data_IF_269037538840
#
_entry.id   IF_269037538840
#
_cell.length_a   1.000
_cell.length_b   1.000
_cell.length_c   1.000
_cell.angle_alpha   90.00
_cell.angle_beta   90.00
_cell.angle_gamma   90.00
#
_symmetry.space_group_name_H-M   'P 1'
#
loop_
_entity.id
_entity.type
_entity.pdbx_description
1 polymer ?
#
# COMPACT_ATOMS: atom_id res chain seq x y z
N UNK A 1 24.61 4.37 -51.52
CA UNK A 1 25.13 5.15 -50.37
C UNK A 1 23.42 5.42 -49.48
N UNK A 2 23.41 4.93 -48.36
CA UNK A 2 22.05 5.32 -47.08
C UNK A 2 21.18 4.77 -47.71
N UNK A 3 20.02 3.73 -46.94
CA UNK A 3 19.76 3.68 -45.50
C UNK A 3 18.51 3.94 -45.52
N UNK A 4 17.89 3.85 -44.80
CA UNK A 4 17.87 2.87 -43.19
C UNK A 4 16.12 1.94 -43.72
N UNK A 5 15.75 0.81 -43.34
CA UNK A 5 15.55 0.06 -42.15
C UNK A 5 14.81 0.74 -41.05
N UNK A 6 13.98 -0.41 -40.69
CA UNK A 6 12.86 -0.36 -39.18
C UNK A 6 12.51 1.41 -38.89
N UNK A 7 10.85 1.00 -39.45
CA UNK A 7 10.08 1.64 -38.43
C UNK A 7 9.70 1.07 -36.82
N UNK A 8 10.75 1.69 -36.43
CA UNK A 8 10.21 1.49 -34.75
C UNK A 8 8.69 1.45 -34.59
N UNK A 9 8.37 0.63 -34.23
CA UNK A 9 7.09 0.36 -33.27
C UNK A 9 6.87 1.07 -32.28
N UNK A 10 5.98 1.58 -31.63
CA UNK A 10 6.50 2.61 -30.76
C UNK A 10 6.44 1.91 -29.35
N UNK A 11 7.09 2.12 -28.45
CA UNK A 11 7.64 1.20 -27.49
C UNK A 11 6.37 1.84 -26.84
N UNK A 12 5.39 0.02 -26.68
CA UNK A 12 4.27 0.12 -25.66
C UNK A 12 5.10 0.37 -24.56
N UNK A 13 3.83 1.40 -23.77
CA UNK A 13 4.23 2.00 -22.49
C UNK A 13 4.56 1.22 -22.10
N UNK A 14 5.47 0.61 -21.38
CA UNK A 14 5.32 -0.98 -20.12
C UNK A 14 4.80 -0.96 -19.14
N UNK A 15 3.82 -1.90 -18.94
CA UNK A 15 2.68 -2.28 -17.91
C UNK A 15 3.64 -2.50 -16.87
N UNK A 16 3.33 -2.42 -15.42
CA UNK A 16 4.05 -2.80 -14.88
C UNK A 16 3.06 -2.79 -13.47
N UNK A 17 3.16 -4.53 -12.67
CA UNK A 17 1.92 -4.97 -12.18
C UNK A 17 3.32 -4.94 -10.57
N UNK A 18 2.32 -4.12 -9.71
CA UNK A 18 2.99 -4.24 -7.99
C UNK A 18 2.09 -4.82 -7.10
N UNK A 19 2.15 -5.83 -6.81
CA UNK A 19 1.57 -7.02 -6.26
C UNK A 19 1.98 -6.67 -4.71
N UNK A 20 0.80 -6.91 -3.63
CA UNK A 20 0.87 -7.02 -2.51
C UNK A 20 -0.37 -6.93 -1.30
N UNK A 21 -0.01 -7.36 -0.11
CA UNK A 21 -0.72 -7.74 0.77
C UNK A 21 -1.08 -6.36 1.48
N UNK A 22 -2.30 -5.84 1.59
CA UNK A 22 -2.63 -4.74 2.46
C UNK A 22 -3.69 -4.81 3.50
N UNK A 23 -3.78 -3.51 4.11
CA UNK A 23 -5.09 -2.78 4.97
C UNK A 23 -5.34 -1.53 3.99
N UNK A 24 -7.15 -1.81 3.86
CA UNK A 24 -7.57 -1.18 3.00
C UNK A 24 -8.63 0.07 3.82
N UNK A 25 -8.35 1.16 4.36
CA UNK A 25 -9.81 2.14 5.18
C UNK A 25 -11.30 1.76 4.50
N UNK A 26 -12.22 1.39 5.59
CA UNK A 26 -13.62 1.73 5.04
C UNK A 26 -13.72 3.15 4.85
N UNK A 27 -15.23 2.87 4.53
CA UNK A 27 -16.06 4.42 3.79
C UNK A 27 -15.31 5.56 5.14
N UNK A 28 -15.53 4.85 6.60
CA UNK A 28 -15.94 5.98 7.28
C UNK A 28 -14.56 6.46 7.57
N UNK A 29 -13.49 5.56 7.83
CA UNK A 29 -11.54 5.78 8.23
C UNK A 29 -11.61 6.64 6.76
N UNK A 30 -11.95 6.30 5.56
CA UNK A 30 -11.78 6.89 4.55
C UNK A 30 -11.69 8.35 4.70
N UNK A 31 -13.23 8.73 5.11
CA UNK A 31 -13.94 9.95 5.28
C UNK A 31 -13.06 10.57 6.05
N UNK A 32 -12.54 10.47 7.23
CA UNK A 32 -11.69 10.87 8.45
C UNK A 32 -10.33 11.23 8.35
N UNK A 33 -9.63 10.24 7.25
CA UNK A 33 -8.17 10.24 6.54
C UNK A 33 -8.46 11.58 5.33
N UNK A 34 -9.79 11.52 4.66
CA UNK A 34 -10.25 12.66 3.72
C UNK A 34 -9.80 14.26 4.43
N UNK A 35 -10.62 14.13 5.28
CA UNK A 35 -10.82 15.35 6.15
C UNK A 35 -8.97 15.73 6.61
N UNK A 36 -8.23 14.86 7.08
CA UNK A 36 -6.95 15.18 8.03
C UNK A 36 -5.89 15.45 6.36
N UNK A 37 -6.10 14.98 5.70
CA UNK A 37 -5.33 15.16 4.18
C UNK A 37 -5.92 16.21 3.65
N UNK A 38 -7.12 16.61 3.57
CA UNK A 38 -6.96 17.82 3.32
C UNK A 38 -6.65 19.12 3.49
N UNK A 39 -6.32 18.95 5.21
CA UNK A 39 -6.24 20.28 6.08
C UNK A 39 -4.65 19.85 6.07
N UNK A 40 -3.90 19.03 5.92
CA UNK A 40 -2.60 19.03 5.50
C UNK A 40 -2.13 19.16 4.12
N UNK A 41 -3.02 19.28 3.02
CA UNK A 41 -2.74 19.68 1.87
C UNK A 41 -3.30 21.45 1.45
N UNK A 42 -3.91 21.83 2.35
CA UNK A 42 -3.99 23.10 2.47
C UNK A 42 -3.20 23.96 3.45
N UNK A 43 -1.98 23.36 4.50
CA UNK A 43 -0.40 23.58 5.45
C UNK A 43 0.77 23.70 4.65
N UNK A 44 0.29 22.82 3.40
CA UNK A 44 1.59 22.77 2.72
C UNK A 44 1.59 23.04 1.28
N UNK A 45 0.07 24.07 0.75
CA UNK A 45 0.27 24.83 -0.49
C UNK A 45 0.35 23.73 -1.27
N UNK A 46 -0.72 22.77 -1.42
CA UNK A 46 -0.95 21.58 -2.34
C UNK A 46 0.54 21.28 -2.95
N UNK A 47 1.40 21.10 -2.56
CA UNK A 47 2.72 20.82 -3.16
C UNK A 47 3.06 19.07 -3.26
N UNK A 48 3.74 18.42 -4.19
CA UNK A 48 3.66 16.90 -4.30
C UNK A 48 2.05 16.71 -4.97
N UNK A 49 2.44 15.29 -5.34
CA UNK A 49 1.21 14.12 -5.81
C UNK A 49 0.54 13.68 -5.29
N UNK A 50 -0.53 14.62 -4.52
CA UNK A 50 -1.28 13.89 -3.40
C UNK A 50 -2.28 12.76 -4.43
N UNK A 51 -2.10 11.10 -3.40
CA UNK A 51 -2.91 10.67 -4.02
C UNK A 51 -4.72 10.81 -3.80
N UNK A 52 -4.92 10.08 -4.59
CA UNK A 52 -6.73 9.61 -4.97
C UNK A 52 -7.45 8.88 -2.91
N UNK A 53 -8.10 9.32 -2.29
CA UNK A 53 -8.78 8.08 -1.55
C UNK A 53 -8.89 6.86 -1.90
N UNK A 54 -8.93 6.36 -3.22
CA UNK A 54 -8.86 5.18 -3.67
C UNK A 54 -7.80 4.42 -3.53
N UNK A 55 -6.49 5.16 -3.73
CA UNK A 55 -5.05 4.38 -3.42
C UNK A 55 -4.64 4.66 -1.82
N UNK A 56 -5.49 5.05 -0.92
CA UNK A 56 -4.83 4.74 0.16
C UNK A 56 -5.08 3.50 0.96
N UNK A 57 -3.82 3.05 1.34
CA UNK A 57 -3.98 1.81 1.96
C UNK A 57 -2.60 1.40 3.07
N UNK A 58 -2.42 0.69 3.61
CA UNK A 58 -1.29 0.25 4.81
C UNK A 58 -0.90 -0.99 4.07
N UNK A 59 -0.03 -1.27 3.54
CA UNK A 59 1.28 -2.17 3.02
C UNK A 59 1.55 -3.28 4.39
N UNK A 60 1.07 -4.69 3.89
CA UNK A 60 1.93 -5.28 4.61
C UNK A 60 3.18 -5.95 4.51
N UNK A 61 2.63 -6.51 3.18
CA UNK A 61 3.77 -7.68 2.49
C UNK A 61 4.18 -6.97 1.07
N UNK A 62 5.02 -6.44 0.37
CA UNK A 62 5.21 -6.28 -1.38
C UNK A 62 5.71 -7.99 -1.39
N UNK A 63 5.24 -8.13 -2.81
CA UNK A 63 5.71 -9.54 -3.68
C UNK A 63 6.09 -9.25 -4.82
N UNK A 64 6.09 -7.75 -5.03
CA UNK A 64 7.17 -7.83 -6.08
C UNK A 64 6.33 -6.78 -7.03
N UNK A 65 7.30 -6.45 -8.30
CA UNK A 65 6.43 -5.92 -9.63
C UNK A 65 7.23 -6.72 -10.82
N UNK A 66 6.15 -6.87 -11.44
CA UNK A 66 6.12 -7.68 -12.34
C UNK A 66 5.99 -6.85 -13.91
N UNK A 67 5.97 -7.38 -15.13
CA UNK A 67 6.02 -6.77 -16.27
C UNK A 67 4.44 -7.89 -16.99
N UNK A 68 4.47 -8.85 -16.27
CA UNK A 68 3.15 -9.88 -16.48
C UNK A 68 2.54 -10.41 -15.09
N UNK A 69 1.55 -10.77 -14.78
CA UNK A 69 0.88 -10.76 -13.48
C UNK A 69 1.33 -12.40 -13.27
N UNK A 70 2.31 -12.84 -12.20
CA UNK A 70 2.67 -14.25 -12.16
C UNK A 70 1.30 -14.93 -11.36
N UNK A 71 0.36 -15.82 -12.25
CA UNK A 71 -0.85 -16.44 -12.27
C UNK A 71 -0.34 -17.27 -11.02
N UNK A 72 0.40 -18.48 -10.78
CA UNK A 72 0.74 -18.92 -10.04
C UNK A 72 1.19 -18.72 -8.96
N UNK A 73 1.99 -17.81 -9.06
CA UNK A 73 2.43 -16.96 -7.61
C UNK A 73 0.91 -16.37 -7.14
N UNK A 74 0.01 -15.74 -7.53
CA UNK A 74 -1.29 -14.79 -6.59
C UNK A 74 -1.53 -16.44 -6.23
N UNK A 75 -1.99 -17.42 -6.78
CA UNK A 75 -2.61 -18.58 -6.07
C UNK A 75 -2.19 -18.89 -5.45
N UNK A 76 -0.44 -18.81 -5.29
CA UNK A 76 0.38 -19.73 -3.86
C UNK A 76 0.09 -19.02 -2.62
N UNK A 77 0.04 -17.09 -2.92
CA UNK A 77 -0.56 -16.41 -1.93
C UNK A 77 -1.78 -16.03 -1.26
N UNK A 78 -2.73 -15.90 -2.24
CA UNK A 78 -4.34 -16.04 -1.93
C UNK A 78 -4.28 -17.67 -0.70
N UNK A 79 -4.14 -18.60 -1.58
CA UNK A 79 -4.08 -20.02 -0.42
C UNK A 79 -2.97 -19.54 0.74
N UNK A 80 -2.60 -18.88 0.71
CA UNK A 80 -1.32 -18.80 2.18
C UNK A 80 -2.61 -17.77 3.17
N UNK A 81 -2.99 -16.92 2.58
CA UNK A 81 -3.85 -15.91 2.93
C UNK A 81 -5.32 -16.27 3.58
N UNK A 82 -5.27 -17.59 3.22
CA UNK A 82 -6.63 -18.40 3.53
C UNK A 82 -6.65 -18.99 5.54
N UNK A 83 -5.07 -19.42 5.50
CA UNK A 83 -5.05 -19.66 6.49
C UNK A 83 -4.19 -18.97 7.78
N UNK A 84 -4.69 -17.54 7.17
CA UNK A 84 -4.57 -16.43 8.49
C UNK A 84 -5.20 -16.68 9.24
N UNK A 85 -4.84 -16.40 10.40
CA UNK A 85 -5.38 -16.78 12.05
C UNK A 85 -5.82 -15.52 12.92
N UNK A 86 -5.59 -14.40 12.70
CA UNK A 86 -5.68 -13.28 13.55
C UNK A 86 -6.92 -13.11 13.66
N UNK A 87 -6.89 -11.91 15.16
CA UNK A 87 -8.25 -11.26 15.38
C UNK A 87 -8.48 -10.24 14.80
N UNK A 88 -9.73 -9.66 14.84
CA UNK A 88 -9.82 -7.69 13.86
C UNK A 88 -9.73 -7.16 15.29
N UNK A 89 -9.31 -6.15 14.97
CA UNK A 89 -8.88 -4.61 16.04
C UNK A 89 -8.68 -3.86 15.57
N UNK A 90 -8.80 -2.68 16.47
CA UNK A 90 -8.79 -1.42 16.28
C UNK A 90 -7.64 -0.66 16.20
N UNK A 91 -7.18 0.05 15.03
CA UNK A 91 -5.82 0.89 14.71
C UNK A 91 -5.97 2.21 14.49
N UNK A 92 -5.23 3.13 15.54
CA UNK A 92 -5.05 4.50 15.54
C UNK A 92 -4.18 5.12 14.20
N UNK A 93 -4.56 5.96 13.71
CA UNK A 93 -3.62 6.65 13.23
C UNK A 93 -3.29 8.35 13.90
N UNK A 94 -2.36 8.54 14.45
CA UNK A 94 -2.17 9.67 15.18
C UNK A 94 -0.88 10.16 14.96
N UNK A 95 -0.08 10.22 13.84
CA UNK A 95 0.65 10.40 13.35
C UNK A 95 0.74 10.98 11.77
N UNK A 96 1.41 11.97 11.59
CA UNK A 96 2.13 12.61 10.31
C UNK A 96 3.85 12.35 10.27
N UNK A 97 3.88 12.16 8.95
CA UNK A 97 5.64 11.39 8.54
C UNK A 97 5.59 12.04 7.71
N UNK A 98 7.47 11.77 6.96
CA UNK A 98 7.54 11.44 5.72
C UNK A 98 8.76 10.65 5.72
N UNK A 99 8.98 9.71 4.32
CA UNK A 99 9.98 9.47 4.02
C UNK A 99 11.03 9.70 3.13
N UNK A 100 11.92 9.74 3.38
CA UNK A 100 13.21 9.85 1.98
C UNK A 100 12.29 10.24 0.73
N UNK A 101 12.83 11.16 -0.04
CA UNK A 101 12.10 11.18 -1.88
C UNK A 101 10.74 11.66 -1.79
N UNK A 102 10.36 12.37 -0.56
CA UNK A 102 9.32 13.16 -0.05
C UNK A 102 7.65 12.50 0.16
N UNK A 103 7.96 11.19 0.73
CA UNK A 103 6.62 10.33 0.76
C UNK A 103 6.36 10.89 1.93
N UNK A 104 5.08 11.67 1.93
CA UNK A 104 4.28 11.72 3.22
C UNK A 104 3.34 10.97 3.56
N UNK A 105 3.05 10.46 5.08
CA UNK A 105 1.98 9.82 5.15
C UNK A 105 1.94 9.55 6.55
N UNK A 106 0.41 8.99 6.60
CA UNK A 106 -0.46 8.88 8.09
C UNK A 106 0.19 7.47 8.47
N UNK A 107 0.02 7.63 9.94
CA UNK A 107 0.77 6.55 10.80
C UNK A 107 0.01 5.92 12.06
N UNK A 108 0.96 5.46 12.96
CA UNK A 108 0.85 4.96 14.16
C UNK A 108 2.15 5.18 15.08
N UNK A 109 1.62 6.38 15.59
CA UNK A 109 3.53 6.43 16.89
C UNK A 109 4.12 5.11 17.11
N UNK A 110 3.07 4.12 17.74
CA UNK A 110 3.47 2.89 18.02
C UNK A 110 2.76 1.34 17.56
N UNK A 111 3.50 0.54 16.68
CA UNK A 111 3.08 -0.48 16.43
C UNK A 111 1.88 -1.56 17.23
N UNK A 112 1.05 -1.72 17.38
CA UNK A 112 0.24 -2.32 18.54
C UNK A 112 0.60 -3.51 18.04
N UNK A 113 0.25 -4.38 19.58
CA UNK A 113 0.56 -6.09 19.42
C UNK A 113 -0.74 -6.20 18.26
N UNK A 114 -1.54 -6.03 18.03
CA UNK A 114 -2.58 -6.66 17.30
C UNK A 114 -2.13 -6.87 15.70
N UNK A 115 -2.03 -5.83 15.34
CA UNK A 115 -1.37 -5.15 13.82
C UNK A 115 0.25 -6.14 13.85
N UNK A 116 1.19 -6.22 14.75
CA UNK A 116 2.33 -7.09 14.65
C UNK A 116 1.96 -8.31 14.80
N UNK A 117 0.69 -8.86 14.99
CA UNK A 117 0.10 -10.07 15.47
C UNK A 117 0.07 -10.43 14.01
N UNK A 118 -1.33 -9.70 13.14
CA UNK A 118 -1.37 -10.40 11.96
C UNK A 118 -0.46 -10.10 10.65
N UNK A 119 0.50 -8.94 11.19
CA UNK A 119 2.13 -9.05 10.00
C UNK A 119 2.68 -10.14 10.01
N UNK A 120 2.54 -10.84 11.46
CA UNK A 120 4.04 -11.66 11.62
C UNK A 120 3.14 -13.46 11.20
N UNK A 121 1.71 -13.80 11.73
CA UNK A 121 0.70 -14.16 10.90
C UNK A 121 0.79 -14.45 9.30
N UNK A 122 0.80 -13.16 8.80
CA UNK A 122 0.40 -13.76 7.32
C UNK A 122 2.20 -13.78 6.53
N UNK A 123 3.24 -13.21 7.72
CA UNK A 123 4.75 -13.39 6.80
C UNK A 123 4.68 -15.04 7.35
N UNK A 124 4.67 -15.70 8.39
CA UNK A 124 4.43 -16.93 8.68
C UNK A 124 4.15 -18.14 7.56
N UNK A 125 2.77 -17.76 7.59
CA UNK A 125 1.26 -18.47 6.32
C UNK A 125 2.24 -18.20 4.80
N UNK A 126 3.01 -16.91 4.37
CA UNK A 126 3.58 -16.99 3.00
C UNK A 126 4.76 -17.47 2.69
N UNK A 127 5.63 -17.96 4.11
CA UNK A 127 6.95 -18.42 4.33
C UNK A 127 6.66 -20.22 3.75
N UNK A 128 5.43 -20.73 4.47
CA UNK A 128 5.28 -21.91 4.64
C UNK A 128 4.82 -22.40 2.77
N UNK A 129 4.17 -21.65 2.04
CA UNK A 129 3.95 -21.27 0.97
C UNK A 129 4.53 -21.38 0.29
N UNK A 130 6.02 -21.25 0.41
CA UNK A 130 7.22 -20.57 -0.32
C UNK A 130 6.97 -19.44 -1.34
N UNK A 131 5.99 -18.21 -0.82
CA UNK A 131 5.99 -17.40 -1.23
C UNK A 131 6.89 -15.89 -1.06
N UNK A 132 7.73 -15.43 -2.15
CA UNK A 132 8.83 -14.36 -1.91
C UNK A 132 7.86 -13.09 -1.09
N UNK A 133 8.65 -12.15 -0.71
CA UNK A 133 8.37 -11.26 0.06
C UNK A 133 9.59 -10.18 -0.44
N UNK A 134 9.30 -9.29 -0.65
CA UNK A 134 10.25 -7.86 -0.96
C UNK A 134 10.62 -6.85 0.32
N UNK A 135 11.49 -6.26 0.82
CA UNK A 135 11.40 -5.52 0.96
C UNK A 135 11.77 -5.14 3.12
N UNK A 136 12.15 -6.46 3.69
CA UNK A 136 12.00 -6.59 5.00
C UNK A 136 12.82 -6.12 5.87
N UNK A 137 13.31 -4.93 5.54
CA UNK A 137 14.47 -3.91 6.36
C UNK A 137 12.94 -3.52 7.55
N UNK A 138 12.58 -4.07 8.60
CA UNK A 138 11.48 -3.24 9.58
C UNK A 138 10.03 -2.96 8.82
N UNK A 139 8.86 -3.27 10.12
CA UNK A 139 7.62 -2.96 9.18
C UNK A 139 7.42 -1.25 10.08
N UNK A 140 6.96 -0.57 9.05
CA UNK A 140 6.59 0.97 9.33
C UNK A 140 5.35 1.19 9.24
N UNK A 141 3.86 0.35 9.74
CA UNK A 141 2.81 0.84 9.63
C UNK A 141 2.61 2.70 8.79
N UNK A 142 2.46 2.70 7.47
CA UNK A 142 2.02 3.84 7.40
C UNK A 142 0.76 3.72 6.05
N UNK A 143 0.21 4.56 5.75
CA UNK A 143 -0.74 5.03 5.03
C UNK A 143 -0.03 5.94 4.12
N UNK A 144 0.41 5.96 2.59
CA UNK A 144 1.07 7.01 2.05
C UNK A 144 -0.52 7.80 1.47
N UNK A 145 -0.46 9.25 1.49
CA UNK A 145 -1.37 10.02 1.02
C UNK A 145 -0.69 11.27 -0.10
N UNK A 146 0.76 11.47 -0.11
CA UNK A 146 1.39 12.29 -1.11
C UNK A 146 3.14 11.84 -0.87
N UNK A 147 3.15 12.01 -2.78
CA UNK A 147 4.43 11.67 -3.06
C UNK A 147 4.91 12.85 -3.57
N UNK A 148 6.66 12.88 -3.71
CA UNK A 148 6.88 14.28 -4.53
C UNK A 148 6.74 15.31 -3.47
N UNK A 149 6.71 15.07 -2.68
CA UNK A 149 6.25 16.50 -1.39
C UNK A 149 7.52 16.87 -0.90
N UNK A 150 7.44 18.47 -1.82
CA UNK A 150 9.19 19.34 -1.40
C UNK A 150 8.16 20.38 -1.00
N UNK A 151 8.55 21.58 0.42
CA UNK A 151 9.04 20.67 1.22
C UNK A 151 8.99 19.84 2.14
N UNK A 152 9.54 18.76 2.77
CA UNK A 152 8.85 17.38 3.41
C UNK A 152 7.87 18.08 5.10
N UNK A 153 6.74 17.23 4.80
CA UNK A 153 5.61 17.60 5.98
C UNK A 153 6.06 17.49 6.99
N UNK A 154 6.35 18.28 7.85
CA UNK A 154 6.80 18.07 9.60
C UNK A 154 6.07 17.00 10.01
N UNK A 155 7.39 15.99 10.73
CA UNK A 155 6.45 15.40 11.42
C UNK A 155 5.65 15.57 12.99
N UNK A 156 4.38 14.82 13.05
CA UNK A 156 3.65 15.67 14.03
C UNK A 156 2.45 15.14 14.51
N UNK A 157 2.10 14.86 15.77
CA UNK A 157 0.77 14.26 15.98
C UNK A 157 -0.22 15.23 15.24
N UNK A 158 -1.66 13.79 15.47
CA UNK A 158 -3.02 14.51 15.55
C UNK A 158 -3.84 13.66 15.43
N UNK A 159 -4.97 14.48 15.81
CA UNK A 159 -5.79 13.78 16.48
C UNK A 159 -5.97 12.83 15.79
N UNK A 160 -6.82 11.29 17.01
CA UNK A 160 -6.59 9.87 16.59
C UNK A 160 -7.71 9.53 15.33
N UNK A 161 -7.28 8.82 14.13
CA UNK A 161 -8.27 8.53 13.56
C UNK A 161 -7.71 6.49 13.96
N UNK A 162 -9.40 6.57 14.46
CA UNK A 162 -9.69 5.48 14.40
C UNK A 162 -9.98 4.50 13.51
N UNK A 163 -9.68 3.67 13.40
CA UNK A 163 -9.68 2.53 12.19
C UNK A 163 -10.05 1.51 12.41
N UNK A 164 -11.40 0.90 12.17
CA UNK A 164 -11.55 -0.63 12.84
C UNK A 164 -11.19 -1.82 11.71
N UNK A 165 -10.07 -2.49 11.84
CA UNK A 165 -9.39 -3.26 10.98
C UNK A 165 -10.23 -5.04 11.20
N UNK A 166 -10.78 -5.16 10.46
CA UNK A 166 -11.58 -6.29 9.58
C UNK A 166 -11.22 -7.64 9.18
N UNK A 167 -10.66 -6.57 8.09
CA UNK A 167 -9.78 -7.67 6.89
C UNK A 167 -8.67 -7.26 6.09
N UNK A 168 -7.97 -8.14 5.58
CA UNK A 168 -6.97 -7.61 4.35
C UNK A 168 -7.12 -8.25 3.28
N UNK A 169 -6.86 -7.39 2.39
CA UNK A 169 -6.89 -7.50 0.51
C UNK A 169 -5.47 -7.74 0.54
N UNK A 170 -5.07 -8.76 -0.89
CA UNK A 170 -4.25 -8.62 -1.98
C UNK A 170 -4.59 -7.84 -3.29
N UNK A 171 -3.79 -6.87 -3.37
CA UNK A 171 -4.00 -5.90 -4.66
C UNK A 171 -3.14 -6.09 -5.49
N UNK A 172 -2.95 -5.76 -6.98
CA UNK A 172 -2.38 -5.34 -8.19
C UNK A 172 -2.86 -4.38 -8.55
N UNK A 173 -1.79 -3.42 -8.61
CA UNK A 173 -1.21 -2.10 -8.95
C UNK A 173 -0.72 -2.15 -10.32
N UNK A 174 -1.48 -1.76 -10.98
CA UNK A 174 -1.65 -1.94 -12.33
C UNK A 174 -0.66 -0.09 -12.52
N UNK A 175 0.10 -0.11 -13.25
CA UNK A 175 1.07 1.17 -13.67
C UNK A 175 1.50 1.08 -15.07
N UNK A 176 1.17 2.13 -15.74
CA UNK A 176 1.22 2.56 -16.97
C UNK A 176 -0.34 3.72 -17.71
N UNK A 177 -0.35 3.59 -19.14
CA UNK A 177 -1.29 4.77 -19.71
C UNK A 177 -2.61 4.80 -19.11
N UNK A 178 -3.01 3.27 -18.14
CA UNK A 178 -4.23 3.22 -17.36
C UNK A 178 -4.04 2.82 -16.09
N UNK A 179 -3.65 3.49 -14.77
CA UNK A 179 -3.48 2.59 -13.80
C UNK A 179 -4.06 2.63 -13.32
N UNK A 180 -4.34 1.49 -12.81
CA UNK A 180 -5.66 0.32 -11.96
C UNK A 180 -5.27 0.34 -10.66
N UNK A 181 -6.25 -0.41 -10.07
CA UNK A 181 -6.09 -0.65 -8.79
C UNK A 181 -7.25 -2.07 -8.09
N UNK A 182 -6.21 -3.21 -8.40
CA UNK A 182 -7.30 -4.35 -9.21
C UNK A 182 -6.94 -4.90 -7.47
N UNK A 183 -8.56 -5.40 -7.12
CA UNK A 183 -8.37 -6.52 -6.06
C UNK A 183 -8.30 -7.79 -6.35
N UNK A 184 -7.11 -8.75 -5.95
CA UNK A 184 -6.95 -10.12 -6.07
C UNK A 184 -7.91 -11.35 -5.30
N UNK A 185 -7.93 -10.73 -4.33
CA UNK A 185 -8.87 -11.53 -2.71
C UNK A 185 -8.83 -10.69 -1.57
N UNK A 186 -9.23 -11.09 -1.03
CA UNK A 186 -9.93 -9.97 0.41
C UNK A 186 -10.46 -11.27 1.71
N UNK A 187 -9.73 -11.06 2.65
CA UNK A 187 -10.30 -11.94 3.74
C UNK A 187 -10.39 -11.44 4.93
N UNK A 188 -11.23 -11.77 5.75
CA UNK A 188 -11.49 -11.33 6.90
C UNK A 188 -10.85 -11.84 8.29
N UNK A 189 -10.76 -11.12 8.92
CA UNK A 189 -10.47 -11.31 10.24
C UNK A 189 -11.13 -12.17 11.27
N UNK A 190 -10.56 -12.67 12.16
CA UNK A 190 -11.82 -13.37 13.10
C UNK A 190 -12.24 -12.57 14.50
#
# INVERSE_FOLDING_TARGET
>A
MHSDLFGSAPAREAVVHNVFFALVPDTETRAHLASTVARLKTEHDGRGRWLAPERWHMTLYFLGSYSELPQERIESARAAARNVAAAAFELALDRVGHFSHGIGWLGCAQTGTPLQSLWSELHRSLAHARVATQGHAGFVPHVTVVREAKPLLPAQSIPPIAWPVREFVLIDSVLGPRSEYRELGRWKLR
#
